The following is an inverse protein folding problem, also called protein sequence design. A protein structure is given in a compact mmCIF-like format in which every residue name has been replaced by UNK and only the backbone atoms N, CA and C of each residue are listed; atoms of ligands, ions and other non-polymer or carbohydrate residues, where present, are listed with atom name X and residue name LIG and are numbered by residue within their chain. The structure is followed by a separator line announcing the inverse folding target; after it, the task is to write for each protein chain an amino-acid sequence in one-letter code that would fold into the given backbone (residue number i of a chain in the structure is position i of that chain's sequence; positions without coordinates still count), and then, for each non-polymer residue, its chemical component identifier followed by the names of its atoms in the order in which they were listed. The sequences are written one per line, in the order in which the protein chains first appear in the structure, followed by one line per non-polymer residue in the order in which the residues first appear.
data_IF_165842699123
#
_entry.id   IF_165842699123
#
_cell.length_a   1.000
_cell.length_b   1.000
_cell.length_c   1.000
_cell.angle_alpha   90.00
_cell.angle_beta   90.00
_cell.angle_gamma   90.00
#
_symmetry.space_group_name_H-M   'P 1'
#
loop_
_entity.id
_entity.type
_entity.pdbx_description
1 polymer ?
#
# COMPACT_ATOMS: atom_id res chain seq x y z
N UNK A 1 8.86 40.25 10.72
CA UNK A 1 9.44 39.43 10.85
C UNK A 1 9.53 38.26 12.25
N UNK A 2 9.14 37.14 10.95
CA UNK A 2 8.93 36.21 11.78
C UNK A 2 8.88 34.62 10.78
N UNK A 3 9.64 34.55 9.83
CA UNK A 3 9.58 34.17 8.79
C UNK A 3 9.61 32.30 8.44
N UNK A 4 10.89 32.25 9.14
CA UNK A 4 11.85 31.51 9.01
C UNK A 4 11.95 30.17 10.20
N UNK A 5 10.52 29.48 11.09
CA UNK A 5 10.91 28.47 11.54
C UNK A 5 9.50 27.54 10.91
N UNK A 6 8.83 27.39 9.89
CA UNK A 6 8.07 26.62 9.69
C UNK A 6 8.15 25.57 8.49
N UNK A 7 9.50 26.18 8.01
CA UNK A 7 10.25 25.75 6.92
C UNK A 7 10.34 23.90 7.36
N UNK A 8 10.79 23.55 8.71
CA UNK A 8 10.78 22.41 9.36
C UNK A 8 9.60 21.08 9.17
N UNK A 9 8.39 22.25 9.32
CA UNK A 9 7.29 21.08 9.97
C UNK A 9 6.51 20.44 8.22
N UNK A 10 7.10 20.42 7.31
CA UNK A 10 6.72 20.20 6.19
C UNK A 10 7.79 19.22 5.31
N UNK A 11 8.75 18.68 6.23
CA UNK A 11 9.94 17.94 5.90
C UNK A 11 9.31 16.31 6.15
N UNK A 12 9.57 15.88 5.24
CA UNK A 12 9.62 13.84 5.49
C UNK A 12 10.03 13.56 6.85
N UNK A 13 9.39 12.18 7.47
CA UNK A 13 10.06 12.08 8.60
C UNK A 13 11.44 11.75 8.64
N UNK A 14 12.06 12.01 8.06
CA UNK A 14 13.56 11.95 7.31
C UNK A 14 14.35 13.44 7.50
N UNK A 15 13.57 14.11 7.60
CA UNK A 15 13.85 15.77 7.52
C UNK A 15 14.66 15.94 6.17
N UNK A 16 15.02 14.88 5.11
CA UNK A 16 15.85 15.19 3.81
C UNK A 16 15.18 15.48 2.90
N UNK A 17 13.98 15.74 2.75
CA UNK A 17 13.15 15.65 1.62
C UNK A 17 11.68 16.58 1.53
N UNK A 18 11.55 17.46 0.94
CA UNK A 18 10.67 18.27 0.65
C UNK A 18 9.30 17.17 0.21
N UNK A 19 8.31 17.34 1.21
CA UNK A 19 6.78 16.56 0.72
C UNK A 19 6.44 16.52 -0.51
N UNK A 20 6.79 17.08 -1.12
CA UNK A 20 6.05 17.29 -2.35
C UNK A 20 6.77 16.13 -2.97
N UNK A 21 8.08 16.57 -2.77
CA UNK A 21 9.11 14.87 -3.81
C UNK A 21 9.02 13.45 -3.74
N UNK A 22 8.68 13.66 -2.30
CA UNK A 22 8.31 12.30 -1.57
C UNK A 22 7.01 11.61 -1.90
N UNK A 23 6.13 12.31 -1.71
CA UNK A 23 4.60 12.14 -2.12
C UNK A 23 4.93 11.70 -3.82
N UNK A 24 5.50 12.66 -4.62
CA UNK A 24 5.50 12.02 -6.06
C UNK A 24 6.15 10.69 -6.66
N UNK A 25 7.53 10.73 -5.46
CA UNK A 25 8.10 9.43 -5.19
C UNK A 25 6.95 8.07 -5.16
N UNK A 26 6.03 8.54 -3.85
CA UNK A 26 5.35 7.38 -3.92
C UNK A 26 4.35 7.19 -4.73
N UNK A 27 3.72 8.22 -5.36
CA UNK A 27 3.17 7.97 -6.72
C UNK A 27 3.79 6.99 -7.98
N UNK A 28 4.82 7.56 -8.23
CA UNK A 28 5.84 6.75 -9.12
C UNK A 28 5.92 5.21 -8.57
N UNK A 29 6.05 4.90 -7.68
CA UNK A 29 6.24 2.92 -6.85
C UNK A 29 4.97 2.87 -6.58
N UNK A 30 3.88 3.40 -6.58
CA UNK A 30 2.52 2.68 -6.53
C UNK A 30 2.46 2.37 -8.27
N UNK A 31 2.44 3.45 -9.40
CA UNK A 31 2.13 3.40 -10.43
C UNK A 31 2.93 1.97 -11.18
N UNK A 32 4.59 1.73 -10.72
CA UNK A 32 5.15 0.63 -10.89
C UNK A 32 4.45 -0.64 -10.29
N UNK A 33 3.79 -0.76 -9.18
CA UNK A 33 3.39 -1.60 -8.18
C UNK A 33 1.98 -2.38 -8.85
N UNK A 34 1.20 -1.18 -9.45
CA UNK A 34 0.24 -1.58 -10.14
C UNK A 34 0.40 -2.29 -11.30
N UNK A 35 1.48 -2.17 -12.43
CA UNK A 35 2.04 -2.40 -13.67
C UNK A 35 2.74 -3.57 -13.29
N UNK A 36 3.60 -3.49 -12.39
CA UNK A 36 3.76 -5.16 -12.03
C UNK A 36 2.89 -6.49 -11.50
N UNK A 37 1.95 -5.68 -10.79
CA UNK A 37 0.60 -6.84 -10.78
C UNK A 37 0.11 -7.09 -12.07
N UNK A 38 -0.22 -6.18 -13.05
CA UNK A 38 -0.95 -6.58 -13.98
C UNK A 38 0.12 -7.36 -15.08
N UNK A 39 1.17 -7.17 -14.99
CA UNK A 39 1.99 -8.04 -16.02
C UNK A 39 2.05 -9.36 -15.41
N UNK A 40 2.77 -9.61 -13.52
CA UNK A 40 2.27 -10.85 -13.05
C UNK A 40 1.14 -11.92 -13.59
N UNK A 41 -0.28 -10.87 -13.80
CA UNK A 41 -1.42 -11.58 -13.97
C UNK A 41 -1.25 -11.78 -15.42
N UNK A 42 -0.85 -11.53 -16.46
CA UNK A 42 -0.78 -11.32 -18.11
C UNK A 42 0.16 -12.92 -18.34
N UNK A 43 0.90 -13.04 -17.50
CA UNK A 43 1.79 -14.20 -17.63
C UNK A 43 1.36 -15.60 -16.65
N UNK A 44 0.50 -15.50 -16.30
CA UNK A 44 -0.66 -16.33 -15.65
C UNK A 44 -0.55 -16.75 -13.97
N UNK A 45 0.46 -16.04 -13.46
CA UNK A 45 0.89 -16.47 -11.87
C UNK A 45 -0.40 -15.87 -10.93
N UNK A 46 -0.97 -14.88 -11.25
CA UNK A 46 -2.54 -14.67 -9.91
C UNK A 46 -3.50 -15.71 -10.86
N UNK A 47 -4.53 -16.24 -9.31
CA UNK A 47 -5.43 -17.34 -9.67
C UNK A 47 -6.72 -16.22 -9.88
N UNK A 48 -6.55 -15.34 -9.45
CA UNK A 48 -7.89 -14.37 -9.82
C UNK A 48 -8.99 -13.78 -10.49
N UNK A 49 -9.94 -13.78 -10.54
CA UNK A 49 -10.63 -13.80 -12.14
C UNK A 49 -10.16 -12.57 -12.92
N UNK A 50 -10.33 -12.11 -14.22
CA UNK A 50 -9.93 -11.35 -14.88
C UNK A 50 -10.48 -10.14 -14.74
N UNK A 51 -12.07 -10.37 -14.22
CA UNK A 51 -12.98 -9.26 -13.96
C UNK A 51 -12.75 -8.04 -12.92
N UNK A 52 -12.44 -9.07 -11.63
CA UNK A 52 -11.40 -8.95 -10.72
C UNK A 52 -10.61 -8.02 -10.82
N UNK A 53 -9.48 -8.18 -11.40
CA UNK A 53 -8.08 -8.17 -11.56
C UNK A 53 -8.43 -6.72 -12.18
N UNK A 54 -9.02 -6.66 -13.73
CA UNK A 54 -9.43 -5.36 -14.08
C UNK A 54 -9.63 -4.41 -13.18
N UNK A 55 -10.70 -4.76 -12.47
CA UNK A 55 -11.38 -3.47 -12.00
C UNK A 55 -10.43 -2.90 -10.77
N UNK A 56 -9.44 -4.18 -9.81
CA UNK A 56 -8.71 -3.40 -9.20
C UNK A 56 -7.67 -2.57 -9.71
N UNK A 57 -7.32 -2.71 -10.95
CA UNK A 57 -6.47 -2.10 -11.90
C UNK A 57 -7.04 -0.84 -12.41
N UNK A 58 -8.07 -0.86 -12.24
CA UNK A 58 -8.91 0.76 -12.94
C UNK A 58 -8.50 1.37 -11.49
N UNK A 59 -9.49 1.32 -10.64
CA UNK A 59 -9.68 1.95 -8.93
C UNK A 59 -7.94 2.02 -8.57
N UNK A 60 -7.25 1.38 -8.56
CA UNK A 60 -5.87 1.57 -8.42
C UNK A 60 -5.16 2.62 -8.79
N UNK A 61 -5.39 2.68 -10.16
CA UNK A 61 -5.10 3.53 -11.01
C UNK A 61 -5.75 5.36 -11.43
N UNK A 62 -7.21 4.98 -11.23
CA UNK A 62 -7.29 6.61 -10.77
C UNK A 62 -7.08 7.14 -9.28
N UNK A 63 -6.96 5.96 -8.25
CA UNK A 63 -6.23 6.92 -6.91
C UNK A 63 -5.05 7.39 -7.50
N UNK A 64 -3.82 6.32 -8.20
CA UNK A 64 -2.39 7.55 -8.74
C UNK A 64 -2.67 8.31 -9.48
N UNK A 65 -3.59 8.24 -10.36
CA UNK A 65 -3.88 9.35 -11.05
C UNK A 65 -4.39 10.88 -10.35
N UNK A 66 -5.39 10.40 -9.34
CA UNK A 66 -5.83 11.44 -8.88
C UNK A 66 -4.51 11.88 -7.49
N UNK A 67 -3.48 11.75 -6.97
CA UNK A 67 -2.61 11.37 -6.56
C UNK A 67 -1.68 12.42 -7.18
N UNK A 68 -1.24 12.10 -8.80
CA UNK A 68 0.10 12.84 -9.48
C UNK A 68 -0.92 14.14 -9.58
N UNK A 69 -2.48 14.41 -10.29
CA UNK A 69 -2.86 15.66 -10.32
C UNK A 69 -2.91 16.25 -9.26
N UNK A 70 -3.33 15.81 -8.29
CA UNK A 70 -3.25 16.72 -6.85
C UNK A 70 -2.34 17.03 -6.54
N UNK A 71 -1.09 16.63 -6.57
CA UNK A 71 0.43 17.04 -6.45
C UNK A 71 0.77 18.11 -7.49
N UNK A 72 0.43 17.88 -8.78
CA UNK A 72 0.51 18.89 -9.83
C UNK A 72 -0.09 20.33 -9.39
N UNK A 73 -1.63 20.35 -9.22
CA UNK A 73 -2.33 21.10 -8.91
C UNK A 73 -2.17 21.95 -7.63
N UNK A 74 -1.80 21.06 -6.58
CA UNK A 74 -1.67 21.18 -5.78
C UNK A 74 -2.74 21.38 -4.58
N UNK A 75 -3.71 20.98 -4.94
CA UNK A 75 -4.94 20.67 -4.71
C UNK A 75 -5.36 19.09 -3.68
N UNK A 76 -5.23 19.58 -2.29
CA UNK A 76 -5.53 18.75 -1.11
C UNK A 76 -6.89 17.73 -1.60
N UNK A 77 -8.02 18.15 -2.18
CA UNK A 77 -9.05 17.27 -2.86
C UNK A 77 -9.16 16.35 -3.17
N UNK A 78 -7.44 16.25 -4.39
CA UNK A 78 -7.81 15.08 -5.42
C UNK A 78 -6.36 14.05 -4.60
N UNK A 79 -6.15 14.31 -3.19
CA UNK A 79 -5.27 13.41 -2.59
C UNK A 79 -6.15 12.11 -1.94
N UNK A 80 -7.35 12.51 -1.52
CA UNK A 80 -8.58 11.49 -0.84
C UNK A 80 -8.53 10.51 -1.62
N UNK A 81 -8.85 10.20 -2.97
CA UNK A 81 -9.26 9.24 -3.18
C UNK A 81 -8.34 7.98 -2.79
N UNK A 82 -7.07 8.15 -3.10
CA UNK A 82 -5.54 7.44 -2.44
C UNK A 82 -5.89 7.20 -1.30
N UNK A 83 -5.91 8.65 0.07
CA UNK A 83 -5.96 7.73 1.16
C UNK A 83 -7.09 7.10 1.34
N UNK A 84 -8.17 7.05 0.99
CA UNK A 84 -9.36 6.45 1.25
C UNK A 84 -8.94 4.88 0.76
N UNK A 85 -8.13 4.82 -0.45
CA UNK A 85 -7.70 3.48 -0.62
C UNK A 85 -6.57 2.63 0.11
N UNK A 86 -6.13 3.75 0.56
CA UNK A 86 -5.02 3.00 1.26
C UNK A 86 -5.05 3.00 2.86
N UNK A 87 -6.29 3.44 3.58
CA UNK A 87 -7.10 2.76 4.57
C UNK A 87 -8.08 1.38 4.53
N UNK A 88 -8.72 1.45 2.93
CA UNK A 88 -9.11 -0.46 2.98
C UNK A 88 -8.00 -1.58 2.69
N UNK A 89 -7.01 -1.21 1.68
CA UNK A 89 -5.64 -1.99 2.00
C UNK A 89 -5.58 -1.44 3.23
N UNK A 90 -4.98 -1.22 3.94
CA UNK A 90 -4.34 -1.38 5.18
C UNK A 90 -5.29 -1.99 6.13
N UNK A 91 -6.43 -1.87 6.12
CA UNK A 91 -7.80 -2.73 7.02
C UNK A 91 -7.40 -4.49 6.50
N UNK A 92 -7.96 -4.43 4.92
CA UNK A 92 -7.87 -5.94 4.64
C UNK A 92 -6.47 -6.43 4.87
N UNK A 93 -5.16 -6.11 5.17
CA UNK A 93 -4.04 -6.60 5.08
C UNK A 93 -4.15 -7.21 6.60
N UNK A 94 -4.47 -5.84 7.31
CA UNK A 94 -4.49 -6.60 9.17
C UNK A 94 -5.57 -7.53 8.90
N UNK A 95 -6.43 -7.60 8.27
CA UNK A 95 -7.61 -8.93 8.80
C UNK A 95 -6.88 -9.90 7.85
N UNK A 96 -6.12 -10.47 7.00
CA UNK A 96 -5.42 -11.18 6.43
C UNK A 96 -4.09 -11.66 7.52
N UNK A 97 -3.67 -10.76 8.03
CA UNK A 97 -2.60 -10.97 9.01
C UNK A 97 -2.76 -11.31 10.27
N UNK A 98 -4.37 -10.86 11.23
CA UNK A 98 -4.63 -11.40 11.62
C UNK A 98 -5.27 -13.21 11.53
N UNK A 99 -5.76 -13.29 10.23
CA UNK A 99 -6.36 -14.43 9.47
C UNK A 99 -5.00 -15.27 9.65
N UNK A 100 -4.35 -15.15 8.80
CA UNK A 100 -2.53 -16.09 9.01
C UNK A 100 -2.05 -16.45 10.44
N UNK A 101 -2.22 -15.95 11.08
CA UNK A 101 -2.05 -15.39 12.43
C UNK A 101 -2.39 -16.52 13.41
N UNK A 102 -4.00 -16.87 13.01
CA UNK A 102 -4.60 -17.77 13.38
C UNK A 102 -3.61 -19.04 13.20
N UNK A 103 -3.43 -19.58 11.83
CA UNK A 103 -3.18 -20.63 11.26
C UNK A 103 -1.69 -20.89 12.26
N UNK A 104 -0.93 -20.23 12.75
CA UNK A 104 -0.04 -20.77 13.28
C UNK A 104 0.10 -20.38 14.37
N UNK A 105 -0.60 -19.85 15.34
CA UNK A 105 -1.29 -20.32 16.83
C UNK A 105 -2.22 -21.84 17.00
N UNK A 106 -2.63 -22.19 15.85
CA UNK A 106 -3.53 -23.04 16.29
C UNK A 106 -2.81 -23.89 15.16
N UNK A 107 -2.93 -24.87 15.09
CA UNK A 107 -2.19 -25.44 13.77
C UNK A 107 -3.59 -26.71 13.02
N UNK A 108 -4.57 -27.17 14.07
CA UNK A 108 -5.92 -27.03 13.51
C UNK A 108 -7.17 -26.16 13.58
N UNK A 109 -6.62 -24.58 13.19
CA UNK A 109 -7.55 -23.91 12.63
C UNK A 109 -7.97 -23.89 11.56
N UNK A 110 -8.97 -23.28 10.85
CA UNK A 110 -9.41 -23.44 9.60
C UNK A 110 -8.61 -22.85 8.73
N UNK A 111 -7.96 -21.79 8.68
CA UNK A 111 -6.90 -21.11 8.05
C UNK A 111 -5.58 -21.74 7.83
N UNK A 112 -5.24 -22.55 8.83
CA UNK A 112 -4.07 -24.00 8.41
C UNK A 112 -4.45 -24.70 7.71
N UNK A 113 -5.58 -25.50 7.71
CA UNK A 113 -5.93 -26.49 6.63
C UNK A 113 -6.14 -25.68 5.15
N UNK A 114 -6.91 -24.67 4.90
CA UNK A 114 -6.59 -24.00 4.04
C UNK A 114 -5.51 -23.70 3.64
N UNK A 115 -4.19 -23.32 3.79
CA UNK A 115 -2.88 -23.26 3.52
C UNK A 115 -2.34 -24.50 3.23
N UNK A 116 -3.05 -25.53 3.71
CA UNK A 116 -2.35 -26.98 3.58
C UNK A 116 -3.02 -27.05 2.05
N UNK A 117 -4.27 -26.91 1.39
CA UNK A 117 -4.77 -27.18 0.63
C UNK A 117 -4.29 -26.52 -0.22
N UNK A 118 -4.16 -25.28 -0.10
CA UNK A 118 -3.58 -24.37 -1.31
C UNK A 118 -1.67 -24.93 -2.02
N UNK A 119 -1.05 -25.20 -0.50
CA UNK A 119 0.14 -25.76 -0.98
C UNK A 119 0.24 -26.92 -1.82
N UNK A 120 -0.41 -27.69 -1.19
CA UNK A 120 -0.47 -29.38 -2.24
C UNK A 120 -0.94 -29.18 -3.65
N UNK A 121 -1.88 -28.18 -3.84
CA UNK A 121 -2.19 -27.79 -4.90
C UNK A 121 -1.30 -27.32 -5.93
N UNK A 122 -0.35 -26.33 -5.45
CA UNK A 122 1.08 -25.43 -6.05
C UNK A 122 1.62 -26.77 -5.97
N UNK A 123 2.44 -27.82 -5.02
CA UNK A 123 3.56 -28.34 -5.32
C UNK A 123 2.85 -29.61 -6.35
N UNK A 124 1.83 -29.98 -6.12
CA UNK A 124 1.23 -30.96 -7.44
C UNK A 124 1.35 -30.60 -8.77
N UNK A 125 1.21 -29.21 -8.92
CA UNK A 125 1.69 -28.59 -10.33
C UNK A 125 2.78 -28.30 -10.17
N UNK A 126 3.47 -28.15 -9.03
CA UNK A 126 5.33 -27.67 -9.24
C UNK A 126 6.29 -29.02 -9.17
N UNK A 127 5.81 -30.20 -9.60
CA UNK A 127 6.49 -31.10 -9.33
C UNK A 127 7.63 -31.59 -9.50
N UNK A 128 8.75 -30.73 -9.48
CA UNK A 128 10.06 -30.76 -9.71
C UNK A 128 10.54 -30.09 -8.69
N UNK A 129 10.46 -29.29 -7.32
CA UNK A 129 11.05 -29.42 -6.20
C UNK A 129 11.15 -30.19 -5.09
N UNK A 130 11.19 -31.04 -5.05
CA UNK A 130 11.90 -32.66 -3.63
C UNK A 130 12.62 -31.53 -2.50
N UNK A 131 11.79 -31.09 -1.67
CA UNK A 131 12.18 -30.65 -0.54
C UNK A 131 12.18 -31.90 0.30
N UNK A 132 12.90 -32.28 1.23
CA UNK A 132 13.04 -33.17 2.51
C UNK A 132 12.51 -32.79 3.45
N UNK A 133 11.33 -31.83 3.34
CA UNK A 133 11.02 -31.02 4.35
C UNK A 133 9.69 -31.80 4.79
N UNK A 134 9.19 -31.44 6.14
CA UNK A 134 8.03 -32.60 6.77
C UNK A 134 6.85 -31.42 6.06
N UNK A 135 5.52 -31.82 6.10
CA UNK A 135 4.39 -30.83 5.30
C UNK A 135 4.19 -30.27 6.34
N UNK A 136 4.05 -30.37 7.73
CA UNK A 136 4.14 -29.69 8.98
C UNK A 136 4.60 -28.23 8.76
N UNK A 137 6.07 -28.71 8.90
CA UNK A 137 7.23 -27.35 8.48
C UNK A 137 6.77 -26.80 7.46
N UNK A 138 6.74 -26.94 6.22
CA UNK A 138 6.44 -26.09 4.70
C UNK A 138 5.00 -25.24 5.32
N UNK A 139 4.02 -25.63 5.97
CA UNK A 139 2.76 -24.73 6.01
C UNK A 139 3.58 -23.94 7.53
N UNK A 140 4.07 -24.19 8.15
CA UNK A 140 4.86 -22.87 9.63
C UNK A 140 5.72 -21.99 8.28
N UNK A 141 6.52 -22.36 7.73
CA UNK A 141 7.42 -21.59 7.48
C UNK A 141 6.41 -20.48 6.20
N UNK A 142 5.74 -21.63 5.33
CA UNK A 142 5.31 -20.39 4.48
C UNK A 142 3.93 -19.61 4.67
N UNK A 143 3.48 -19.73 5.96
CA UNK A 143 2.56 -18.94 7.22
C UNK A 143 3.54 -17.92 7.43
N UNK A 144 4.72 -17.99 8.26
CA UNK A 144 5.66 -17.20 8.98
C UNK A 144 6.27 -15.96 7.40
N UNK A 145 6.60 -16.60 6.38
CA UNK A 145 7.00 -15.70 5.32
C UNK A 145 5.70 -14.80 4.70
N UNK A 146 4.42 -15.55 4.99
CA UNK A 146 3.54 -14.53 4.58
C UNK A 146 3.05 -13.90 5.14
N UNK A 147 2.72 -13.79 6.89
CA UNK A 147 2.10 -12.86 7.66
C UNK A 147 3.47 -11.60 7.91
N UNK A 148 5.10 -11.93 7.32
CA UNK A 148 5.82 -11.25 7.35
C UNK A 148 6.04 -10.38 6.12
N UNK A 149 5.79 -11.05 5.00
CA UNK A 149 5.25 -10.00 4.18
C UNK A 149 4.41 -9.34 4.06
N UNK A 150 2.91 -9.83 4.94
CA UNK A 150 1.89 -9.05 5.03
C UNK A 150 2.32 -7.97 5.85
N UNK A 151 2.96 -8.02 6.87
CA UNK A 151 2.78 -7.02 7.87
C UNK A 151 4.34 -5.92 7.64
N UNK A 152 5.07 -6.48 6.71
CA UNK A 152 5.53 -5.20 6.08
C UNK A 152 5.45 -4.23 4.97
N UNK A 153 4.42 -5.38 4.24
CA UNK A 153 2.98 -4.01 3.29
C UNK A 153 2.44 -3.59 4.31
N UNK A 154 1.73 -3.92 4.96
CA UNK A 154 0.82 -3.22 5.97
C UNK A 154 1.67 -1.87 6.13
N UNK A 155 2.78 -1.85 6.87
CA UNK A 155 3.96 -1.04 7.37
C UNK A 155 3.81 -0.02 6.29
N UNK A 156 4.72 -0.32 5.28
CA UNK A 156 4.49 0.42 3.77
C UNK A 156 3.45 1.03 3.23
N UNK A 157 2.04 0.61 3.04
CA UNK A 157 1.11 1.17 3.23
C UNK A 157 0.39 2.24 4.42
N UNK A 158 0.69 1.88 5.28
CA UNK A 158 0.24 2.83 6.50
C UNK A 158 1.16 4.34 6.82
N UNK A 159 2.96 3.40 6.32
CA UNK A 159 3.42 5.03 5.85
C UNK A 159 3.10 5.99 4.52
N UNK A 160 3.03 5.35 3.30
CA UNK A 160 2.68 6.15 2.21
C UNK A 160 1.19 6.70 3.20
N UNK A 161 0.11 6.04 3.60
CA UNK A 161 -0.98 7.22 3.85
C UNK A 161 -0.53 8.48 4.83
N UNK A 162 -0.04 8.13 5.87
CA UNK A 162 1.06 8.97 7.01
C UNK A 162 1.87 10.37 6.08
N UNK A 163 2.35 9.85 4.94
CA UNK A 163 2.77 10.67 3.82
C UNK A 163 1.97 11.76 3.17
N UNK A 164 1.11 10.99 2.44
CA UNK A 164 -0.21 11.61 1.18
C UNK A 164 -0.98 12.67 2.47
N UNK A 165 -1.04 12.10 4.16
CA UNK A 165 -2.24 12.91 4.85
C UNK A 165 -1.44 14.24 5.33
N UNK A 166 -0.38 14.13 5.44
CA UNK A 166 0.99 15.19 6.09
C UNK A 166 0.90 16.30 4.60
N UNK A 167 0.91 15.64 3.57
CA UNK A 167 1.25 16.16 2.70
C UNK A 167 -0.30 17.20 1.53
N UNK A 168 -1.41 16.33 1.55
CA UNK A 168 -2.68 17.03 2.55
C UNK A 168 -2.92 18.49 3.31
N UNK A 169 -2.13 18.14 4.41
CA UNK A 169 -2.75 19.07 5.32
C UNK A 169 -1.63 20.77 4.95
N UNK A 170 0.10 20.12 4.00
CA UNK A 170 1.00 21.42 3.81
C UNK A 170 -0.26 22.28 2.57
N UNK A 171 -0.88 21.41 2.10
CA UNK A 171 -1.76 21.96 0.76
C UNK A 171 -2.86 23.24 1.22
N UNK A 172 -3.67 22.52 2.44
CA UNK A 172 -4.72 23.31 3.22
C UNK A 172 -4.18 24.65 3.63
N UNK A 173 -2.70 24.24 4.24
CA UNK A 173 -2.27 25.54 4.52
C UNK A 173 -1.52 26.74 3.29
N UNK A 174 -1.08 26.28 2.64
CA UNK A 174 -1.03 26.95 1.60
C UNK A 174 -1.97 27.87 0.93
N UNK A 175 -3.38 27.01 0.79
CA UNK A 175 -4.52 27.52 0.23
C UNK A 175 -4.87 28.88 1.44
N UNK A 176 -4.20 28.32 2.64
CA UNK A 176 -4.82 29.47 3.81
C UNK A 176 -4.15 30.83 3.84
N UNK A 177 -3.06 30.27 3.86
CA UNK A 177 -2.39 31.99 3.34
C UNK A 177 -2.36 32.11 2.73
N UNK A 178 -2.84 31.54 1.64
CA UNK A 178 -2.86 32.61 -0.20
C UNK A 178 -4.15 33.48 0.67
N UNK A 179 -5.17 33.26 0.78
CA UNK A 179 -6.28 33.92 0.92
C UNK A 179 -6.15 34.81 2.04
N UNK A 180 -5.60 34.20 3.25
CA UNK A 180 -5.27 35.68 3.94
C UNK A 180 -4.47 36.93 3.45
N UNK A 181 -3.63 36.95 2.70
CA UNK A 181 -2.87 37.31 2.04
C UNK A 181 -3.56 38.73 1.01
N UNK A 182 -4.52 38.08 0.45
CA UNK A 182 -5.04 38.67 -0.96
C UNK A 182 -6.61 39.64 0.63
N UNK A 183 -6.56 39.01 1.49
CA UNK A 183 -7.79 39.79 2.24
C UNK A 183 -7.01 40.50 3.16
N UNK A 184 -5.47 41.00 3.31
CA UNK A 184 -4.91 41.85 3.85
C UNK A 184 -4.43 42.66 2.90
N UNK A 185 -4.60 42.74 1.45
CA UNK A 185 -4.43 43.94 0.25
C UNK A 185 -5.70 44.54 -0.14
N UNK A 186 -6.91 43.82 0.59
CA UNK A 186 -8.21 45.24 0.56
C UNK A 186 -8.38 45.86 1.62
#
# INVERSE_FOLDING_TARGET
MSGSDESGKFRCCCSCCHIKNSTYGIAIISLVLIIVNFVLKAFGYSQIDWNWELLFFIVDGLAVLSLFYGIYSEKASFLQPFAVLSIFTVSFLALLAAFCGTAIYDSKSYAAEWFEMELRKRMDAGKHLRFNLTFSDLVWISSSVGICCLVLLTALHAWFLVLVVKCAQFFRFLETQTKSDIESQE
#
